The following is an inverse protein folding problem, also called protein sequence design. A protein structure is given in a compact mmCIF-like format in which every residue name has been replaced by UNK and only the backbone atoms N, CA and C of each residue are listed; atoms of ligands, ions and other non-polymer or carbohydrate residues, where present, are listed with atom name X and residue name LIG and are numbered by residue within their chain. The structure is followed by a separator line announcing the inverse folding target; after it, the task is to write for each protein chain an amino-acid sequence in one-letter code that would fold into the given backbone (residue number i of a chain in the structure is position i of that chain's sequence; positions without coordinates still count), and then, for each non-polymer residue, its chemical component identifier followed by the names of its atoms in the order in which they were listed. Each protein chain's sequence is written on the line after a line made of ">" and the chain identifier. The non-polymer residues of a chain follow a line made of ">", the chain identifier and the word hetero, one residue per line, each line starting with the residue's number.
data_IF_303682566130
#
_entry.id   IF_303682566130
#
_cell.length_a   1.000
_cell.length_b   1.000
_cell.length_c   1.000
_cell.angle_alpha   90.00
_cell.angle_beta   90.00
_cell.angle_gamma   90.00
#
_symmetry.space_group_name_H-M   'P 1'
#
loop_
_entity.id
_entity.type
_entity.pdbx_description
1 polymer ?
#
# COMPACT_ATOMS: atom_id res chain seq x y z
N UNK A 1 -9.79 21.30 9.11
CA UNK A 1 -9.50 21.27 7.76
C UNK A 1 -8.05 21.96 7.07
N UNK A 2 -7.00 21.27 7.00
CA UNK A 2 -5.56 21.91 7.12
C UNK A 2 -5.14 22.35 6.17
N UNK A 3 -5.73 22.99 4.97
CA UNK A 3 -5.80 22.74 3.63
C UNK A 3 -4.70 24.31 3.43
N UNK A 4 -4.46 25.58 4.34
CA UNK A 4 -4.03 26.63 4.29
C UNK A 4 -2.55 26.20 4.88
N UNK A 5 -2.33 25.36 5.45
CA UNK A 5 -0.74 25.10 5.98
C UNK A 5 -0.15 24.42 4.39
N UNK A 6 -0.56 23.17 3.86
CA UNK A 6 0.17 22.97 2.52
C UNK A 6 0.23 23.96 1.57
N UNK A 7 -0.69 24.96 1.09
CA UNK A 7 -0.79 25.65 0.33
C UNK A 7 0.22 26.40 -0.63
N UNK A 8 1.42 26.36 0.07
CA UNK A 8 2.91 26.89 -0.38
C UNK A 8 3.80 25.46 -1.38
N UNK A 9 3.21 24.43 -0.93
CA UNK A 9 4.12 23.50 -2.02
C UNK A 9 2.95 23.40 -3.37
N UNK A 10 2.26 25.01 -3.64
CA UNK A 10 1.47 24.52 -4.31
C UNK A 10 2.02 25.71 -5.71
N UNK A 11 2.03 25.72 -6.98
CA UNK A 11 1.55 24.27 -8.11
C UNK A 11 2.45 23.19 -7.43
N UNK A 12 2.25 22.03 -7.46
CA UNK A 12 2.93 20.67 -7.91
C UNK A 12 2.97 20.75 -8.45
N UNK A 13 4.44 20.88 -9.41
CA UNK A 13 5.44 20.70 -10.90
C UNK A 13 6.66 19.67 -11.10
N UNK A 14 6.44 18.96 -9.77
CA UNK A 14 7.62 17.32 -9.95
C UNK A 14 7.18 16.74 -8.89
N UNK A 15 7.14 15.61 -8.84
CA UNK A 15 6.79 14.03 -7.98
C UNK A 15 8.00 14.46 -6.88
N UNK A 16 8.70 15.47 -6.40
CA UNK A 16 9.46 15.62 -5.55
C UNK A 16 8.84 16.40 -4.37
N UNK A 17 8.33 17.34 -4.93
CA UNK A 17 7.16 18.41 -4.26
C UNK A 17 5.75 17.63 -3.87
N UNK A 18 5.77 16.87 -4.55
CA UNK A 18 4.57 15.69 -3.68
C UNK A 18 4.86 14.71 -2.93
N UNK A 19 6.55 14.28 -2.59
CA UNK A 19 7.53 13.64 -1.97
C UNK A 19 7.59 14.35 -0.51
N UNK A 20 7.55 15.47 -0.92
CA UNK A 20 8.18 16.80 0.20
C UNK A 20 6.78 17.21 1.18
N UNK A 21 5.83 17.72 0.19
CA UNK A 21 4.68 17.62 1.26
C UNK A 21 3.99 16.60 1.87
N UNK A 22 4.13 15.02 1.38
CA UNK A 22 3.49 14.38 1.92
C UNK A 22 4.54 13.85 2.98
N UNK A 23 6.30 14.32 3.28
CA UNK A 23 6.41 13.80 4.50
C UNK A 23 6.31 14.69 5.59
N UNK A 24 6.22 16.02 4.92
CA UNK A 24 5.55 17.33 5.81
C UNK A 24 4.74 17.09 6.39
N UNK A 25 3.45 16.40 5.96
CA UNK A 25 2.23 15.84 6.72
C UNK A 25 2.33 14.72 7.62
N UNK A 26 4.03 13.91 7.47
CA UNK A 26 3.79 12.48 8.09
C UNK A 26 5.02 13.26 9.49
N UNK A 27 5.54 14.08 9.53
CA UNK A 27 6.25 15.12 10.18
C UNK A 27 5.35 16.18 11.32
N UNK A 28 4.53 16.69 10.52
CA UNK A 28 3.15 17.53 11.45
C UNK A 28 2.85 17.04 12.45
N UNK A 29 2.67 15.63 12.60
CA UNK A 29 1.84 15.19 14.01
C UNK A 29 0.37 15.14 13.93
N UNK A 30 -0.36 15.82 13.24
CA UNK A 30 -1.77 15.72 12.36
C UNK A 30 -2.00 14.66 11.74
N UNK A 31 -3.25 14.73 12.32
CA UNK A 31 -4.00 13.42 11.41
C UNK A 31 -3.81 13.98 9.88
N UNK A 32 -3.38 12.82 9.63
CA UNK A 32 -3.41 12.85 7.75
C UNK A 32 -4.76 13.12 6.99
N UNK A 33 -4.49 13.92 5.93
CA UNK A 33 -5.53 14.46 5.20
C UNK A 33 -6.27 13.62 4.27
N UNK A 34 -6.95 12.73 4.14
CA UNK A 34 -6.72 11.48 3.46
C UNK A 34 -7.65 11.84 1.95
N UNK A 35 -8.31 12.78 1.66
CA UNK A 35 -8.78 13.74 0.63
C UNK A 35 -8.48 14.72 -0.19
N UNK A 36 -7.08 15.23 0.59
CA UNK A 36 -6.12 16.05 -0.26
C UNK A 36 -4.83 15.14 -0.83
N UNK A 37 -4.45 14.44 -0.12
CA UNK A 37 -3.39 13.06 -0.53
C UNK A 37 -3.95 12.34 -2.09
N UNK A 38 -5.34 12.23 -1.96
CA UNK A 38 -6.40 11.29 -2.75
C UNK A 38 -6.45 11.80 -4.01
N UNK A 39 -6.48 13.08 -3.61
CA UNK A 39 -6.87 14.12 -5.23
C UNK A 39 -5.47 14.33 -5.48
N UNK A 40 -4.16 14.05 -4.66
CA UNK A 40 -2.98 14.42 -5.28
C UNK A 40 -2.15 13.57 -6.34
N UNK A 41 -2.29 12.20 -5.70
CA UNK A 41 -2.03 11.18 -6.37
C UNK A 41 -2.65 10.67 -7.43
N UNK A 42 -4.22 11.12 -7.65
CA UNK A 42 -4.93 10.55 -8.46
C UNK A 42 -4.76 11.63 -9.66
N UNK A 43 -4.46 13.09 -9.39
CA UNK A 43 -3.98 13.93 -10.46
C UNK A 43 -2.92 13.59 -11.11
N UNK A 44 -1.95 13.12 -10.31
CA UNK A 44 -0.10 12.84 -11.14
C UNK A 44 -0.80 11.95 -11.64
N UNK A 45 -0.99 10.55 -11.08
CA UNK A 45 -1.18 9.41 -11.59
C UNK A 45 -1.74 9.48 -13.35
N UNK A 46 -3.38 9.92 -13.34
CA UNK A 46 -4.07 10.52 -14.14
C UNK A 46 -3.29 10.93 -15.59
N UNK A 47 -2.18 12.38 -14.91
CA UNK A 47 -2.02 12.85 -15.95
C UNK A 47 -0.48 12.03 -16.76
N UNK A 48 -0.01 11.16 -16.10
CA UNK A 48 1.51 10.54 -16.12
C UNK A 48 0.79 9.37 -16.95
N UNK A 49 0.09 8.42 -16.65
CA UNK A 49 -0.49 7.29 -16.73
C UNK A 49 -1.28 7.65 -17.95
N UNK A 50 -2.16 8.41 -18.73
CA UNK A 50 -3.30 8.55 -19.56
C UNK A 50 -4.37 8.08 -19.55
N UNK A 51 -4.66 7.46 -17.81
CA UNK A 51 -5.85 6.60 -17.91
C UNK A 51 -6.79 7.48 -18.40
N UNK A 52 -7.85 6.62 -19.40
CA UNK A 52 -8.98 6.87 -19.89
C UNK A 52 -9.98 6.10 -19.76
N UNK A 53 -9.46 5.21 -19.00
CA UNK A 53 -10.68 4.19 -18.65
C UNK A 53 -10.61 3.64 -17.11
N UNK A 54 -11.44 4.75 -16.49
CA UNK A 54 -11.90 4.18 -14.98
C UNK A 54 -12.63 3.36 -14.63
N UNK A 55 -11.97 2.14 -14.95
CA UNK A 55 -12.33 0.90 -14.34
C UNK A 55 -12.41 1.41 -12.73
N UNK A 56 -13.52 1.50 -12.07
CA UNK A 56 -13.59 1.63 -10.75
C UNK A 56 -13.59 0.57 -9.76
N UNK A 57 -12.18 0.41 -9.40
CA UNK A 57 -11.35 -0.40 -8.79
C UNK A 57 -12.48 -0.49 -7.79
N UNK A 58 -12.67 -1.21 -6.27
CA UNK A 58 -13.93 -1.67 -5.57
C UNK A 58 -13.37 -1.21 -3.96
N UNK A 59 -11.53 -1.27 -3.97
CA UNK A 59 -10.82 -0.33 -3.17
C UNK A 59 -10.73 1.25 -2.70
N UNK A 60 -11.66 1.55 -4.38
CA UNK A 60 -10.81 3.13 -4.38
C UNK A 60 -12.79 3.74 -3.71
N UNK A 61 -13.15 3.06 -3.84
CA UNK A 61 -14.75 3.09 -3.11
C UNK A 61 -14.35 3.06 -1.44
N UNK A 62 -14.21 2.14 -0.90
CA UNK A 62 -14.09 2.33 0.43
C UNK A 62 -13.33 3.28 1.27
N UNK A 63 -12.26 3.59 0.43
CA UNK A 63 -11.34 4.61 0.55
C UNK A 63 -12.39 6.04 0.90
N UNK A 64 -12.84 6.35 -0.46
CA UNK A 64 -13.43 7.50 -0.84
C UNK A 64 -15.01 8.03 0.59
N UNK A 65 -15.50 6.64 0.58
CA UNK A 65 -16.01 6.35 1.73
C UNK A 65 -15.37 7.24 3.42
N UNK A 66 -14.39 6.25 3.59
CA UNK A 66 -13.35 6.59 4.27
C UNK A 66 -12.87 8.07 5.21
N UNK A 67 -12.63 8.57 3.91
CA UNK A 67 -12.04 10.21 3.77
C UNK A 67 -13.45 10.98 3.74
N UNK A 68 -14.65 10.69 3.40
CA UNK A 68 -15.75 11.00 3.76
C UNK A 68 -16.19 11.17 5.24
N UNK A 69 -16.05 10.27 5.69
CA UNK A 69 -15.98 10.17 6.99
C UNK A 69 -15.18 11.13 8.02
N UNK A 70 -14.15 11.06 7.27
CA UNK A 70 -13.10 12.19 8.31
C UNK A 70 -13.44 13.54 8.20
N UNK A 71 -13.82 13.82 6.58
CA UNK A 71 -14.26 15.07 6.34
C UNK A 71 -15.70 15.81 7.56
N UNK A 72 -16.48 14.60 7.21
CA UNK A 72 -17.89 14.96 8.42
C UNK A 72 -17.17 14.99 9.70
N UNK A 73 -15.94 14.70 10.37
CA UNK A 73 -16.15 14.26 11.65
C UNK A 73 -16.12 13.14 12.31
N UNK A 74 -15.91 12.23 11.53
CA UNK A 74 -16.45 10.93 11.93
C UNK A 74 -15.22 10.03 12.00
N UNK A 75 -14.30 10.10 12.99
CA UNK A 75 -13.13 9.47 13.35
C UNK A 75 -12.84 8.56 13.56
N UNK A 76 -13.84 7.74 14.38
CA UNK A 76 -13.95 6.64 14.47
C UNK A 76 -14.10 5.58 13.26
N UNK A 77 -14.24 5.84 11.84
CA UNK A 77 -13.96 4.92 10.83
C UNK A 77 -12.97 4.77 10.61
N UNK A 78 -13.12 3.91 9.98
CA UNK A 78 -12.15 3.04 9.48
C UNK A 78 -11.76 2.43 8.57
N UNK A 79 -10.18 2.27 7.67
CA UNK A 79 -10.64 1.15 6.83
C UNK A 79 -9.98 -0.03 6.90
N UNK A 80 -10.47 -1.06 6.74
CA UNK A 80 -10.41 -2.37 6.95
C UNK A 80 -9.96 -3.11 5.80
N UNK A 81 -9.07 -3.99 5.33
CA UNK A 81 -8.37 -4.35 4.21
C UNK A 81 -7.73 -5.91 4.51
N UNK A 82 -8.43 -6.80 3.35
CA UNK A 82 -8.04 -8.00 3.43
C UNK A 82 -7.29 -8.17 2.13
N UNK A 83 -6.88 -9.39 2.08
CA UNK A 83 -5.82 -9.86 0.44
C UNK A 83 -6.80 -9.74 -0.77
N UNK A 84 -8.17 -9.61 -0.91
CA UNK A 84 -8.92 -9.31 -2.03
C UNK A 84 -10.07 -8.43 -1.56
N UNK A 85 -10.23 -7.84 -0.97
CA UNK A 85 -11.19 -7.18 -0.45
C UNK A 85 -10.86 -6.05 0.71
N UNK A 86 -11.70 -5.04 0.94
CA UNK A 86 -11.90 -3.71 1.43
C UNK A 86 -13.49 -3.62 2.28
N UNK A 87 -13.49 -2.88 2.95
CA UNK A 87 -14.28 -2.66 4.24
C UNK A 87 -14.28 -1.50 4.80
N UNK A 88 -15.01 -1.07 5.66
CA UNK A 88 -15.10 -0.12 6.77
C UNK A 88 -15.41 -0.74 8.04
N UNK A 89 -14.37 -0.37 9.13
CA UNK A 89 -14.67 -0.51 10.84
C UNK A 89 -15.03 0.83 11.45
N UNK A 90 -15.87 0.81 12.51
CA UNK A 90 -16.72 1.86 13.28
C UNK A 90 -16.71 1.30 14.46
N UNK A 91 -17.34 2.41 15.08
CA UNK A 91 -17.88 2.46 16.59
C UNK A 91 -16.82 2.46 18.09
N UNK A 92 -17.79 2.70 18.77
CA UNK A 92 -16.52 2.99 20.14
C UNK A 92 -15.35 2.22 19.96
N UNK A 93 -15.54 0.91 19.83
CA UNK A 93 -14.60 -0.30 20.33
C UNK A 93 -13.73 -0.23 18.61
N UNK A 94 -14.08 0.61 17.66
CA UNK A 94 -14.08 -0.46 16.22
C UNK A 94 -13.74 -1.64 15.84
N UNK A 95 -15.29 -2.03 16.65
CA UNK A 95 -15.31 -3.72 16.25
C UNK A 95 -16.96 -3.47 15.63
N UNK A 96 -17.48 -2.70 14.81
CA UNK A 96 -18.52 -2.70 13.65
C UNK A 96 -17.88 -2.88 12.96
N UNK A 97 -18.49 -3.72 11.65
CA UNK A 97 -18.33 -3.43 10.00
C UNK A 97 -18.97 -3.61 9.60
N UNK A 98 -19.30 -2.38 8.06
CA UNK A 98 -20.01 -2.33 7.06
C UNK A 98 -19.32 -2.34 5.70
N UNK A 99 -19.73 -3.48 4.84
CA UNK A 99 -19.74 -3.14 3.73
C UNK A 99 -19.89 -1.95 3.01
N UNK A 100 -19.25 -1.33 2.19
CA UNK A 100 -19.61 -0.39 1.52
C UNK A 100 -19.53 0.17 -0.01
N UNK A 101 -18.83 -1.47 -0.77
CA UNK A 101 -18.29 -1.77 -2.02
C UNK A 101 -18.43 -3.18 -2.26
N UNK A 102 -19.21 -3.11 -3.17
CA UNK A 102 -18.97 -4.48 -4.19
C UNK A 102 -17.91 -5.48 -4.45
N UNK A 103 -17.84 -6.67 -4.31
CA UNK A 103 -17.07 -7.32 -4.51
C UNK A 103 -17.30 -8.38 -5.75
N UNK A 104 -16.01 -8.81 -6.38
CA UNK A 104 -16.55 -9.82 -7.59
C UNK A 104 -17.73 -9.43 -8.50
N UNK A 105 -17.59 -10.11 -9.49
CA UNK A 105 -18.51 -9.95 -10.81
C UNK A 105 -20.34 -11.10 -10.60
N UNK A 106 -21.25 -10.21 -10.49
CA UNK A 106 -22.55 -11.04 -10.43
C UNK A 106 -22.19 -11.87 -8.57
N UNK A 107 -21.73 -11.06 -8.16
CA UNK A 107 -22.54 -11.32 -6.23
C UNK A 107 -23.65 -10.83 -6.33
N UNK A 108 -24.41 -10.89 -5.18
CA UNK A 108 -25.48 -10.36 -4.31
C UNK A 108 -24.60 -9.10 -3.48
N UNK A 109 -25.66 -7.67 -3.61
CA UNK A 109 -25.19 -6.42 -3.10
C UNK A 109 -24.95 -6.82 -1.46
N UNK A 110 -23.95 -6.65 -0.98
CA UNK A 110 -23.75 -6.85 0.56
C UNK A 110 -23.43 -5.64 1.45
N UNK A 111 -23.48 -4.15 0.88
CA UNK A 111 -23.51 -3.36 1.16
C UNK A 111 -24.58 -2.83 2.45
N UNK A 112 -24.20 -2.57 3.10
CA UNK A 112 -24.64 -1.91 4.70
C UNK A 112 -24.66 -3.11 5.73
N UNK A 113 -23.93 -4.52 4.94
CA UNK A 113 -24.22 -5.68 6.20
C UNK A 113 -22.78 -5.63 6.30
N UNK A 114 -23.17 -6.02 7.92
CA UNK A 114 -21.43 -6.81 8.72
C UNK A 114 -20.88 -7.99 7.89
N UNK A 115 -19.53 -7.82 8.11
CA UNK A 115 -18.85 -9.18 7.48
C UNK A 115 -18.57 -10.41 8.20
N UNK A 116 -19.55 -10.49 9.35
CA UNK A 116 -19.72 -11.42 10.17
C UNK A 116 -19.83 -12.47 9.51
N UNK A 117 -20.56 -13.13 8.42
CA UNK A 117 -20.74 -14.10 8.32
C UNK A 117 -19.49 -14.68 7.17
N UNK A 118 -18.68 -13.78 6.61
CA UNK A 118 -17.57 -14.22 5.99
C UNK A 118 -16.36 -14.71 6.91
N UNK A 119 -16.23 -14.03 8.34
CA UNK A 119 -15.48 -14.38 9.03
C UNK A 119 -16.36 -15.62 9.84
N UNK A 120 -16.88 -16.05 10.07
CA UNK A 120 -17.69 -17.02 10.53
C UNK A 120 -17.37 -18.39 9.72
N UNK A 121 -17.49 -17.88 8.44
CA UNK A 121 -17.23 -19.21 7.39
C UNK A 121 -15.86 -19.52 7.11
N UNK A 122 -14.75 -19.14 7.62
CA UNK A 122 -13.18 -18.92 7.89
C UNK A 122 -13.17 -18.55 6.66
N UNK A 123 -13.67 -17.70 5.91
CA UNK A 123 -13.44 -17.35 4.26
C UNK A 123 -11.98 -16.42 4.11
N UNK A 124 -11.45 -16.99 3.25
CA UNK A 124 -9.73 -16.26 2.74
C UNK A 124 -10.46 -14.76 2.42
N UNK A 125 -11.41 -14.40 1.77
CA UNK A 125 -11.71 -13.12 1.52
C UNK A 125 -11.77 -11.95 2.87
N UNK A 126 -12.02 -12.45 3.79
CA UNK A 126 -12.15 -11.94 5.15
C UNK A 126 -10.98 -12.34 6.39
N UNK A 127 -10.20 -12.89 5.70
CA UNK A 127 -8.86 -13.57 6.24
C UNK A 127 -9.40 -13.84 7.99
N UNK A 128 -10.24 -14.60 7.93
CA UNK A 128 -10.77 -15.41 9.16
C UNK A 128 -11.06 -14.59 10.14
N UNK A 129 -11.12 -13.03 10.01
CA UNK A 129 -11.30 -12.12 10.87
C UNK A 129 -9.96 -11.25 11.07
N UNK A 130 -9.05 -11.76 10.68
CA UNK A 130 -7.54 -11.23 10.66
C UNK A 130 -7.14 -10.37 9.48
N UNK A 131 -8.02 -9.42 9.20
CA UNK A 131 -7.34 -8.27 8.38
C UNK A 131 -6.75 -7.14 8.58
N UNK A 132 -5.90 -6.47 7.64
CA UNK A 132 -5.39 -5.32 8.24
C UNK A 132 -6.24 -4.01 8.46
N UNK A 133 -6.30 -4.05 9.84
CA UNK A 133 -7.25 -2.39 10.26
C UNK A 133 -6.30 -1.38 10.48
N UNK A 134 -6.54 -0.43 9.24
CA UNK A 134 -6.08 0.65 9.33
C UNK A 134 -6.12 1.83 10.53
N UNK A 135 -5.03 2.72 11.10
CA UNK A 135 -5.14 3.67 11.20
C UNK A 135 -5.03 4.46 10.24
N UNK A 136 -5.15 6.31 10.53
CA UNK A 136 -5.04 7.21 9.16
C UNK A 136 -3.38 6.78 8.29
N UNK A 137 -2.60 7.03 9.31
CA UNK A 137 -1.51 6.73 8.65
C UNK A 137 -1.37 5.66 7.66
N UNK A 138 -2.19 4.40 8.38
CA UNK A 138 -2.08 3.10 7.20
C UNK A 138 -2.98 3.20 6.28
N UNK A 139 -3.90 4.34 6.23
CA UNK A 139 -4.84 4.08 5.65
C UNK A 139 -4.13 5.69 4.18
N UNK A 140 -3.44 5.98 4.37
CA UNK A 140 -2.77 6.91 3.45
C UNK A 140 -1.36 5.55 2.90
N UNK A 141 -0.94 4.76 3.70
CA UNK A 141 0.13 3.41 2.94
C UNK A 141 -1.03 2.72 1.83
N UNK A 142 -2.20 2.18 2.55
CA UNK A 142 -3.46 1.73 1.49
C UNK A 142 -3.16 2.67 0.24
N UNK A 143 -3.67 4.04 0.41
CA UNK A 143 -3.88 4.61 -0.59
C UNK A 143 -2.33 4.60 -1.73
N UNK A 144 -1.18 4.93 -1.10
CA UNK A 144 -0.12 4.45 -1.51
C UNK A 144 0.42 3.66 -2.39
N UNK A 145 0.22 2.33 -2.03
CA UNK A 145 0.28 1.28 -2.08
C UNK A 145 -0.94 1.18 -3.36
N UNK A 146 -2.08 1.49 -3.49
CA UNK A 146 -2.93 1.72 -4.70
C UNK A 146 -2.14 2.56 -5.61
N UNK A 147 -1.65 3.19 -5.94
CA UNK A 147 -0.92 3.97 -6.91
C UNK A 147 -0.67 3.14 -7.95
N UNK A 148 -0.98 3.38 -9.03
CA UNK A 148 -0.25 2.61 -10.45
C UNK A 148 0.06 2.91 -11.50
N UNK A 149 1.31 2.53 -11.69
CA UNK A 149 2.16 3.13 -12.20
C UNK A 149 2.04 2.33 -13.98
N UNK A 150 1.16 1.44 -14.36
CA UNK A 150 0.90 0.77 -15.75
C UNK A 150 0.35 1.72 -16.71
N UNK A 151 0.91 2.21 -17.47
CA UNK A 151 0.84 2.96 -18.97
C UNK A 151 0.05 1.92 -20.08
N UNK A 152 -0.01 0.69 -20.05
CA UNK A 152 -0.12 -0.20 -21.20
C UNK A 152 0.64 -1.83 -19.92
N UNK A 153 -0.04 -2.83 -20.98
CA UNK A 153 -0.14 -4.11 -20.25
C UNK A 153 1.72 -4.27 -20.27
N UNK A 154 2.15 -4.00 -21.06
CA UNK A 154 4.02 -4.00 -20.45
C UNK A 154 4.41 -3.10 -20.29
N UNK A 155 4.12 -2.08 -19.80
CA UNK A 155 4.68 -0.91 -19.69
C UNK A 155 4.18 -0.17 -19.05
N UNK A 156 5.14 0.56 -17.72
CA UNK A 156 4.75 1.30 -16.93
C UNK A 156 5.52 2.57 -16.92
N UNK A 157 5.10 3.06 -16.17
CA UNK A 157 5.43 4.80 -16.03
C UNK A 157 6.57 4.90 -14.94
N UNK A 158 8.33 4.96 -15.43
CA UNK A 158 8.90 4.92 -14.57
C UNK A 158 8.42 6.03 -13.19
N UNK A 159 8.67 7.58 -13.38
CA UNK A 159 7.99 8.77 -12.94
C UNK A 159 7.06 8.24 -12.06
N UNK A 160 5.33 7.51 -11.69
CA UNK A 160 4.81 7.07 -11.11
C UNK A 160 5.73 5.86 -9.89
N UNK A 161 6.25 5.00 -10.28
CA UNK A 161 6.84 3.73 -9.75
C UNK A 161 7.92 4.53 -8.41
N UNK A 162 8.54 5.71 -9.21
CA UNK A 162 9.35 6.29 -8.52
C UNK A 162 9.23 6.89 -7.25
N UNK A 163 7.59 7.79 -7.46
CA UNK A 163 6.90 8.73 -6.56
C UNK A 163 5.89 7.36 -5.60
N UNK A 164 5.56 6.11 -6.22
CA UNK A 164 5.09 4.98 -5.42
C UNK A 164 6.32 4.64 -4.20
N UNK A 165 7.75 4.07 -4.77
CA UNK A 165 8.61 3.55 -3.74
C UNK A 165 8.96 5.04 -3.04
N UNK A 166 9.73 6.16 -3.65
CA UNK A 166 9.89 7.26 -1.91
C UNK A 166 8.35 7.39 -1.36
N UNK A 167 7.48 7.04 -1.52
CA UNK A 167 6.54 7.07 -0.33
C UNK A 167 6.27 6.07 0.34
N UNK A 168 6.35 4.95 -0.23
CA UNK A 168 6.69 3.67 1.17
C UNK A 168 7.23 3.99 1.75
N UNK A 169 8.78 4.13 0.93
CA UNK A 169 10.10 4.06 2.19
C UNK A 169 9.87 5.31 3.45
N UNK A 170 9.30 6.52 2.88
CA UNK A 170 8.97 7.10 3.88
C UNK A 170 7.41 6.94 4.88
N UNK A 171 6.58 6.21 4.40
CA UNK A 171 5.53 5.42 5.48
C UNK A 171 6.80 4.20 6.41
N UNK A 172 7.56 3.62 5.73
CA UNK A 172 8.44 2.74 6.35
C UNK A 172 9.59 3.23 7.46
N UNK A 173 9.73 4.42 7.58
CA UNK A 173 10.99 4.79 8.00
C UNK A 173 10.46 5.45 8.97
N UNK A 174 8.93 5.82 8.93
CA UNK A 174 7.76 5.79 10.09
C UNK A 174 7.66 4.90 10.93
N UNK A 175 7.34 3.41 10.20
CA UNK A 175 7.05 2.09 11.02
C UNK A 175 5.70 1.67 10.71
N UNK A 176 4.86 2.74 8.95
CA UNK A 176 3.49 2.90 9.17
C UNK A 176 3.25 1.25 8.62
N UNK A 177 4.19 0.59 8.05
CA UNK A 177 4.50 -0.57 7.34
C UNK A 177 4.59 -1.30 7.83
N UNK A 178 4.58 -1.10 9.79
CA UNK A 178 5.10 -2.46 10.47
C UNK A 178 3.63 -3.54 10.52
N UNK A 179 2.45 -3.36 10.89
CA UNK A 179 1.78 -3.87 10.64
C UNK A 179 1.04 -4.08 8.91
N UNK A 180 1.46 -3.81 8.00
CA UNK A 180 1.24 -3.88 6.87
C UNK A 180 1.70 -5.26 5.47
N UNK A 181 1.63 -5.77 6.08
CA UNK A 181 2.52 -6.88 5.18
C UNK A 181 2.05 -6.99 3.51
N UNK A 182 1.21 -6.52 2.70
CA UNK A 182 0.86 -6.73 1.62
C UNK A 182 1.61 -5.34 0.84
N UNK A 183 1.67 -4.05 1.82
CA UNK A 183 2.39 -2.32 1.88
C UNK A 183 4.25 -2.83 1.55
N UNK A 184 4.96 -3.68 2.33
CA UNK A 184 6.00 -4.47 2.60
C UNK A 184 6.43 -4.96 1.16
N UNK A 185 5.28 -5.92 0.97
CA UNK A 185 5.99 -6.81 -0.05
C UNK A 185 5.59 -5.52 -1.84
N UNK A 186 4.62 -4.91 -1.74
CA UNK A 186 4.80 -3.72 -3.07
C UNK A 186 6.47 -2.78 -2.77
N UNK A 187 6.39 -2.83 -1.78
CA UNK A 187 7.91 -2.13 -0.96
C UNK A 187 9.19 -2.65 -1.85
N UNK A 188 9.51 -4.05 -1.52
CA UNK A 188 9.83 -4.63 -2.37
C UNK A 188 10.03 -4.99 -3.38
N UNK A 189 9.18 -5.14 -4.45
CA UNK A 189 9.10 -5.40 -5.68
C UNK A 189 9.50 -4.25 -6.20
N UNK A 190 8.93 -2.72 -5.97
CA UNK A 190 9.60 -1.76 -6.70
C UNK A 190 11.04 -1.91 -6.27
N UNK A 191 11.74 -1.58 -4.98
CA UNK A 191 12.76 -2.04 -4.45
C UNK A 191 13.44 -2.71 -5.45
N UNK A 192 13.59 -3.20 -5.74
CA UNK A 192 13.86 -4.69 -6.86
C UNK A 192 14.17 -4.18 -8.18
N UNK A 193 12.66 -3.40 -8.79
CA UNK A 193 12.37 -2.59 -10.13
C UNK A 193 13.72 -1.36 -10.06
N UNK A 194 13.75 -0.80 -9.36
CA UNK A 194 14.52 0.52 -8.97
C UNK A 194 16.12 -0.13 -8.68
N UNK A 195 16.31 -0.75 -8.69
CA UNK A 195 17.74 -1.42 -8.65
C UNK A 195 18.09 -1.94 -10.01
N UNK A 196 17.39 -2.49 -11.12
CA UNK A 196 17.49 -3.17 -12.35
C UNK A 196 17.47 -1.91 -13.15
N UNK A 197 16.44 -1.06 -13.15
CA UNK A 197 16.02 0.12 -13.81
C UNK A 197 17.29 0.86 -13.93
N UNK A 198 17.89 1.24 -12.71
CA UNK A 198 19.10 2.07 -12.30
C UNK A 198 20.14 1.33 -13.13
N UNK A 199 21.11 -0.02 -13.18
CA UNK A 199 21.74 -0.54 -13.76
C UNK A 199 21.35 -0.92 -15.39
N UNK A 200 20.33 -0.21 -15.65
CA UNK A 200 20.26 -0.65 -17.24
C UNK A 200 20.36 0.89 -18.07
N UNK A 201 21.17 1.60 -17.52
CA UNK A 201 21.54 2.53 -17.93
C UNK A 201 22.94 3.48 -18.29
N UNK A 202 23.40 3.09 -19.72
CA UNK A 202 24.29 3.44 -20.52
C UNK A 202 24.99 4.81 -19.68
N UNK A 203 26.08 3.88 -19.73
CA UNK A 203 27.51 5.44 -19.59
C UNK A 203 27.24 6.74 -19.36
N UNK A 204 26.30 7.08 -18.83
CA UNK A 204 25.88 8.97 -18.43
C UNK A 204 26.35 8.94 -17.46
N UNK A 205 27.33 9.62 -16.97
CA UNK A 205 27.24 10.31 -15.63
C UNK A 205 26.74 10.28 -14.42
N UNK A 206 27.23 9.59 -13.86
CA UNK A 206 26.01 9.46 -12.13
C UNK A 206 25.62 10.76 -11.90
N UNK A 207 24.42 10.64 -12.40
CA UNK A 207 23.73 11.61 -11.57
C UNK A 207 22.71 11.39 -10.29
N UNK A 208 24.04 11.61 -9.23
CA UNK A 208 23.70 11.90 -7.91
C UNK A 208 23.13 12.83 -7.76
N UNK A 209 21.52 12.85 -7.83
CA UNK A 209 20.75 13.69 -7.43
C UNK A 209 21.35 14.02 -5.91
N UNK A 210 21.50 15.68 -5.60
CA UNK A 210 22.12 15.96 -4.45
C UNK A 210 20.79 15.79 -3.42
N UNK A 211 20.87 15.12 -2.83
CA UNK A 211 19.85 14.10 -1.77
C UNK A 211 19.30 13.12 -1.71
N UNK A 212 20.38 12.13 -3.11
CA UNK A 212 19.85 10.73 -2.57
C UNK A 212 20.58 10.26 -1.07
N UNK A 213 19.44 10.28 -0.54
CA UNK A 213 19.72 9.07 0.83
C UNK A 213 19.22 7.80 0.74
N UNK A 214 19.25 7.33 -0.29
CA UNK A 214 18.79 5.98 -1.25
C UNK A 214 18.88 4.77 -0.10
N UNK A 215 20.10 4.98 0.40
CA UNK A 215 20.53 3.74 1.02
C UNK A 215 20.71 3.62 3.30
N UNK A 216 20.62 5.10 3.44
CA UNK A 216 21.34 5.33 4.94
C UNK A 216 19.53 5.79 5.57
N UNK A 217 19.14 5.23 6.57
CA UNK A 217 17.64 5.12 7.41
C UNK A 217 18.43 6.48 8.49
N UNK A 218 17.87 7.45 8.99
CA UNK A 218 17.76 8.62 9.64
C UNK A 218 18.87 8.02 10.92
N UNK A 219 19.30 7.03 11.17
CA UNK A 219 20.73 6.30 12.36
C UNK A 219 21.94 5.78 11.26
N UNK A 220 21.89 6.25 10.09
CA UNK A 220 22.71 5.40 9.39
C UNK A 220 23.12 4.06 8.87
N UNK A 221 21.83 3.22 9.59
CA UNK A 221 21.62 2.10 8.92
C UNK A 221 21.47 1.30 7.77
N UNK A 222 21.50 0.89 7.42
CA UNK A 222 21.45 0.86 5.84
C UNK A 222 19.80 -0.13 5.42
N UNK A 223 19.68 0.24 4.45
CA UNK A 223 17.82 0.02 4.06
C UNK A 223 17.86 -1.36 4.12
N UNK A 224 16.63 -2.14 4.26
CA UNK A 224 16.65 -3.65 4.08
C UNK A 224 16.70 -3.52 2.33
N UNK A 225 16.97 -4.90 2.08
CA UNK A 225 17.08 -5.56 0.48
C UNK A 225 15.38 -5.61 0.27
N UNK A 226 15.62 -5.87 -0.69
CA UNK A 226 13.79 -6.59 -1.06
C UNK A 226 13.37 -7.60 -0.60
N UNK A 227 14.83 -8.79 -0.32
CA UNK A 227 14.53 -10.21 0.01
C UNK A 227 14.46 -10.21 1.80
N UNK A 228 14.92 -8.99 2.26
CA UNK A 228 14.50 -8.72 3.63
C UNK A 228 13.60 -7.99 4.13
N UNK A 229 12.70 -7.06 3.09
CA UNK A 229 11.06 -7.20 3.06
C UNK A 229 9.86 -7.60 2.78
N UNK A 230 10.45 -9.42 2.13
CA UNK A 230 9.44 -10.08 1.96
C UNK A 230 9.59 -10.83 3.34
N UNK A 231 10.74 -11.45 3.67
CA UNK A 231 10.63 -11.43 5.30
C UNK A 231 10.04 -10.82 6.55
N UNK A 232 10.11 -9.60 6.34
CA UNK A 232 9.18 -8.67 6.85
C UNK A 232 8.21 -8.54 6.96
N UNK A 233 7.62 -8.94 5.51
CA UNK A 233 5.88 -9.08 5.35
C UNK A 233 5.54 -10.37 5.93
N UNK A 234 6.57 -11.49 5.89
CA UNK A 234 5.93 -12.65 6.70
C UNK A 234 5.86 -12.75 8.20
N UNK A 235 6.37 -12.41 8.58
CA UNK A 235 6.65 -12.19 10.71
C UNK A 235 5.72 -11.07 10.52
N UNK A 236 5.49 -9.86 9.56
CA UNK A 236 4.51 -9.20 10.30
C UNK A 236 2.89 -9.60 10.02
N UNK A 237 2.95 -10.35 9.45
CA UNK A 237 1.42 -11.81 8.88
C UNK A 237 1.04 -12.46 10.13
N UNK A 238 2.34 -12.70 10.68
CA UNK A 238 2.58 -14.17 12.12
C UNK A 238 2.64 -13.31 13.51
N UNK A 239 2.99 -11.89 13.66
CA UNK A 239 2.72 -11.23 14.72
C UNK A 239 1.57 -10.69 15.04
N UNK A 240 1.23 -10.13 13.36
CA UNK A 240 0.07 -9.04 13.94
C UNK A 240 -1.59 -9.84 13.44
N UNK A 241 -1.41 -11.06 12.39
CA UNK A 241 -2.59 -11.53 11.83
C UNK A 241 -2.41 -12.79 11.76
N UNK A 242 -1.57 -13.75 13.31
CA UNK A 242 -2.46 -15.27 13.38
C UNK A 242 -1.77 -16.15 11.88
N UNK A 243 -0.70 -15.62 11.10
CA UNK A 243 -0.40 -16.08 10.24
C UNK A 243 -1.59 -16.33 9.22
N UNK A 244 -2.41 -15.49 8.89
CA UNK A 244 -3.68 -15.86 8.31
C UNK A 244 -3.19 -14.78 6.49
N UNK A 245 -2.21 -14.62 6.40
CA UNK A 245 -2.04 -13.92 5.13
C UNK A 245 -0.99 -14.55 4.28
N UNK A 246 -1.92 -14.87 2.96
CA UNK A 246 -1.06 -15.45 1.78
C UNK A 246 -0.19 -14.93 0.99
N UNK A 247 -0.35 -13.67 0.68
CA UNK A 247 0.44 -12.57 -0.25
C UNK A 247 2.28 -12.48 0.46
N UNK A 248 2.38 -12.86 1.62
CA UNK A 248 3.50 -12.37 2.12
C UNK A 248 4.20 -13.81 1.13
N UNK A 249 3.80 -15.00 1.52
CA UNK A 249 4.62 -15.96 0.98
C UNK A 249 4.75 -16.06 -0.44
N UNK A 250 3.61 -15.76 -0.98
CA UNK A 250 3.87 -15.71 -2.95
C UNK A 250 4.39 -14.36 -3.35
N UNK A 251 4.81 -13.68 -2.94
CA UNK A 251 5.85 -12.46 -3.28
C UNK A 251 7.06 -12.89 -3.45
N UNK A 252 7.28 -13.70 -1.49
CA UNK A 252 8.34 -14.54 -1.24
C UNK A 252 8.95 -15.37 -2.41
N UNK A 253 7.93 -16.07 -2.91
CA UNK A 253 8.13 -17.08 -3.74
C UNK A 253 8.73 -16.55 -5.26
N UNK A 254 7.73 -15.22 -6.10
CA UNK A 254 7.70 -15.00 -7.05
C UNK A 254 9.35 -14.11 -6.90
N UNK A 255 9.53 -14.04 -5.77
CA UNK A 255 11.34 -13.28 -5.91
C UNK A 255 12.49 -14.37 -6.07
N UNK A 256 11.69 -15.72 -5.05
CA UNK A 256 13.42 -16.36 -5.50
C UNK A 256 13.20 -16.84 -6.86
N UNK A 257 11.91 -16.87 -7.60
CA UNK A 257 11.97 -18.04 -8.89
C UNK A 257 12.54 -16.84 -9.60
N UNK A 258 12.32 -15.98 -9.84
CA UNK A 258 12.42 -14.25 -10.19
C UNK A 258 14.34 -14.83 -10.19
N UNK A 259 14.99 -15.04 -9.60
CA UNK A 259 16.14 -15.20 -8.85
C UNK A 259 16.91 -16.98 -9.03
N UNK A 260 16.16 -17.76 -9.61
CA UNK A 260 16.21 -19.02 -10.08
C UNK A 260 17.02 -20.22 -9.02
N UNK A 261 16.00 -19.15 -7.21
CA UNK A 261 16.35 -20.00 -6.62
C UNK A 261 14.94 -21.03 -5.86
N UNK A 262 14.85 -21.81 -7.10
CA UNK A 262 13.65 -22.51 -7.38
C UNK A 262 13.29 -23.61 -6.14
N UNK A 263 14.57 -24.02 -5.24
CA UNK A 263 14.20 -24.79 -4.05
C UNK A 263 13.04 -23.98 -2.74
N UNK A 264 14.12 -22.46 -2.57
CA UNK A 264 13.47 -21.62 -2.00
C UNK A 264 12.18 -21.24 -2.09
N UNK A 265 11.70 -21.09 -3.49
CA UNK A 265 10.41 -20.25 -4.08
C UNK A 265 9.50 -21.92 -3.74
N UNK A 266 9.21 -23.14 -4.44
CA UNK A 266 8.95 -23.80 -3.71
C UNK A 266 8.20 -24.19 -2.21
N UNK A 267 9.30 -23.88 -1.75
CA UNK A 267 9.20 -23.60 -0.07
C UNK A 267 8.21 -22.88 0.42
N UNK A 268 8.37 -21.41 -0.51
CA UNK A 268 7.71 -20.47 -0.08
C UNK A 268 5.83 -21.11 0.04
N UNK A 269 5.95 -21.02 -1.58
CA UNK A 269 4.84 -21.25 -2.10
C UNK A 269 4.10 -23.01 -1.33
N UNK A 270 5.04 -23.71 -1.10
CA UNK A 270 4.20 -24.63 0.02
C UNK A 270 3.57 -23.75 1.30
N UNK A 271 4.56 -23.04 2.24
CA UNK A 271 3.86 -22.11 3.29
C UNK A 271 2.58 -21.87 3.17
N UNK A 272 2.45 -20.41 1.30
CA UNK A 272 1.49 -19.82 1.06
C UNK A 272 0.04 -21.27 1.11
N UNK A 273 0.57 -22.52 0.74
CA UNK A 273 -0.32 -23.43 0.61
C UNK A 273 -1.34 -24.43 2.23
N UNK A 274 0.01 -23.62 2.57
CA UNK A 274 0.03 -23.96 4.09
C UNK A 274 -1.50 -23.19 5.19
N UNK A 275 -0.94 -21.98 4.45
CA UNK A 275 -1.68 -20.71 5.19
C UNK A 275 -3.37 -20.86 4.90
N UNK A 276 -3.40 -21.13 3.49
CA UNK A 276 -4.73 -21.38 3.13
C UNK A 276 -5.34 -22.45 3.41
N UNK A 277 -4.85 -23.58 4.48
CA UNK A 277 -5.39 -24.85 4.92
C UNK A 277 -6.13 -24.45 6.22
N UNK A 278 -5.64 -23.72 6.70
CA UNK A 278 -6.00 -23.30 8.35
C UNK A 278 -7.38 -22.61 8.01
#
# INVERSE_FOLDING_TARGET
>A
MALMDYKHYFPIDSIQTVCDLFADQLQSGKEADLALFSIIFGAVESNLTNMKNCDKEAHLNTFAVTASCQILGKHDVHLAISEDHVWVVFGKDGTETAEVTWHGKGNEDKRGRSVGDGISSLSWLYLAGKPVICNRNMELAALVASINPTLTPTIDVHEIAQMQHQLLWLLYDKGYLDAYPMALGNLADLDEYMKVSNCSGDNTEDIVFPGDTSFTLADSTPRPDAGALYTQAIRSARTNYEDRHVYPYTFQGGYYNRHKMFKEAFHAWACAGDVIRQ
#
